data_IF_711092793590
#
_entry.id   IF_711092793590
#
_cell.length_a   1.000
_cell.length_b   1.000
_cell.length_c   1.000
_cell.angle_alpha   90.00
_cell.angle_beta   90.00
_cell.angle_gamma   90.00
#
_symmetry.space_group_name_H-M   'P 1'
#
loop_
_entity.id
_entity.type
_entity.pdbx_description
1 polymer ?
#
# COMPACT_ATOMS: atom_id res chain seq x y z
N UNK A 1 -42.16 3.34 49.99
CA UNK A 1 -42.71 3.01 48.75
C UNK A 1 -41.77 3.78 47.85
N UNK A 2 -40.97 3.21 47.18
CA UNK A 2 -40.86 2.91 45.54
C UNK A 2 -40.03 1.66 45.82
N UNK A 3 -39.93 0.44 45.58
CA UNK A 3 -39.04 -0.54 44.99
C UNK A 3 -38.52 -0.43 44.05
N UNK A 4 -36.93 -1.03 43.46
CA UNK A 4 -35.79 -0.91 42.59
C UNK A 4 -36.41 -1.55 41.29
N UNK A 5 -36.55 -1.27 40.36
CA UNK A 5 -36.73 -1.87 38.93
C UNK A 5 -35.49 -3.28 39.00
N UNK A 6 -36.44 -4.85 38.37
CA UNK A 6 -35.48 -5.45 38.09
C UNK A 6 -35.01 -5.88 37.19
N UNK A 7 -33.82 -6.60 36.67
CA UNK A 7 -33.35 -7.04 36.00
C UNK A 7 -33.79 -8.10 34.78
N UNK A 8 -33.83 -7.64 33.43
CA UNK A 8 -34.38 -8.62 32.43
C UNK A 8 -33.07 -9.55 32.32
N UNK A 9 -33.88 -11.04 32.26
CA UNK A 9 -33.47 -12.66 31.99
C UNK A 9 -32.33 -12.23 30.83
N UNK A 10 -31.20 -12.82 30.56
CA UNK A 10 -30.20 -13.46 29.56
C UNK A 10 -30.71 -15.27 29.50
N UNK A 11 -32.00 -15.43 28.74
CA UNK A 11 -32.07 -16.42 27.90
C UNK A 11 -32.32 -16.36 26.26
N UNK A 12 -31.72 -16.44 25.47
CA UNK A 12 -31.61 -17.43 24.62
C UNK A 12 -31.26 -16.57 23.38
N UNK A 13 -30.15 -17.36 23.04
CA UNK A 13 -29.56 -17.07 21.71
C UNK A 13 -30.02 -18.16 20.49
N UNK A 14 -29.69 -17.49 19.60
CA UNK A 14 -30.22 -18.10 18.36
C UNK A 14 -29.87 -18.84 17.91
N UNK A 15 -28.94 -19.94 16.84
CA UNK A 15 -27.91 -20.16 16.73
C UNK A 15 -27.84 -19.60 15.52
N UNK A 16 -26.46 -19.14 14.65
CA UNK A 16 -25.63 -18.53 13.49
C UNK A 16 -25.78 -19.46 12.65
N UNK A 17 -26.65 -19.38 11.82
CA UNK A 17 -26.56 -20.29 10.74
C UNK A 17 -25.07 -19.81 10.09
N UNK A 18 -24.14 -20.79 9.97
CA UNK A 18 -23.10 -21.02 8.93
C UNK A 18 -24.10 -21.21 7.78
N UNK A 19 -23.45 -19.77 6.81
CA UNK A 19 -23.61 -19.88 5.38
C UNK A 19 -22.62 -21.26 4.61
N UNK A 20 -23.88 -21.86 4.11
CA UNK A 20 -22.92 -22.74 2.93
C UNK A 20 -22.74 -21.90 1.39
N UNK A 21 -21.08 -22.59 1.63
CA UNK A 21 -20.35 -22.11 0.18
C UNK A 21 -21.80 -22.24 -0.70
N UNK A 22 -21.84 -20.51 -1.85
CA UNK A 22 -22.08 -20.92 -3.02
C UNK A 22 -21.86 -21.66 -3.72
N UNK A 23 -23.04 -22.90 -4.40
CA UNK A 23 -22.15 -23.41 -5.87
C UNK A 23 -21.15 -22.49 -6.55
N UNK A 24 -19.62 -23.22 -7.38
CA UNK A 24 -19.22 -22.64 -8.71
C UNK A 24 -20.54 -22.39 -9.64
N UNK A 25 -20.13 -20.94 -10.24
CA UNK A 25 -21.03 -20.57 -11.59
C UNK A 25 -21.26 -21.50 -12.30
N UNK A 26 -22.05 -22.07 -13.31
CA UNK A 26 -22.12 -23.22 -14.37
C UNK A 26 -21.20 -22.45 -15.16
N UNK A 27 -20.72 -24.01 -15.82
CA UNK A 27 -19.57 -23.14 -17.12
C UNK A 27 -20.29 -22.46 -18.33
N UNK A 28 -19.55 -21.11 -18.59
CA UNK A 28 -20.16 -20.54 -19.58
C UNK A 28 -20.31 -21.19 -21.06
N UNK A 29 -21.15 -21.68 -21.63
CA UNK A 29 -21.22 -21.74 -23.03
C UNK A 29 -20.19 -21.08 -23.86
N UNK A 30 -19.13 -21.37 -24.36
CA UNK A 30 -18.52 -20.79 -25.14
C UNK A 30 -19.09 -20.48 -26.16
N UNK A 31 -19.35 -18.93 -26.75
CA UNK A 31 -19.80 -18.65 -27.82
C UNK A 31 -19.13 -18.66 -29.29
N UNK A 32 -18.96 -19.93 -29.98
CA UNK A 32 -18.01 -19.99 -30.95
C UNK A 32 -18.44 -19.17 -32.02
N UNK A 33 -19.27 -18.55 -32.41
CA UNK A 33 -19.54 -17.60 -33.10
C UNK A 33 -19.06 -16.19 -32.59
N UNK A 34 -18.70 -15.95 -31.60
CA UNK A 34 -18.21 -14.68 -30.86
C UNK A 34 -17.03 -14.84 -31.36
N UNK A 35 -16.18 -15.66 -30.67
CA UNK A 35 -14.48 -16.30 -30.69
C UNK A 35 -13.97 -16.36 -32.26
N UNK A 36 -14.54 -16.87 -33.48
CA UNK A 36 -14.40 -16.74 -34.85
C UNK A 36 -14.72 -15.45 -34.85
N UNK A 37 -15.31 -14.18 -34.61
CA UNK A 37 -15.63 -12.77 -35.20
C UNK A 37 -14.19 -12.28 -34.71
N UNK A 38 -13.82 -12.34 -33.53
CA UNK A 38 -12.56 -11.86 -32.76
C UNK A 38 -11.37 -12.44 -33.63
N UNK A 39 -11.45 -13.15 -33.69
CA UNK A 39 -9.84 -13.97 -34.37
C UNK A 39 -10.19 -13.23 -35.95
N UNK A 40 -11.16 -13.54 -36.42
CA UNK A 40 -11.23 -12.66 -38.11
C UNK A 40 -10.80 -10.89 -38.02
N UNK A 41 -11.54 -10.93 -37.09
CA UNK A 41 -10.72 -9.07 -36.81
C UNK A 41 -9.37 -9.04 -36.21
N UNK A 42 -8.81 -9.69 -35.62
CA UNK A 42 -7.37 -9.55 -35.26
C UNK A 42 -6.45 -10.62 -36.21
N UNK A 43 -6.70 -11.61 -37.05
CA UNK A 43 -5.95 -11.87 -38.72
C UNK A 43 -5.63 -10.91 -39.42
N UNK A 44 -6.84 -9.81 -39.38
CA UNK A 44 -6.65 -9.06 -40.75
C UNK A 44 -6.11 -7.48 -40.18
N UNK A 45 -6.12 -7.29 -38.64
CA UNK A 45 -6.13 -6.09 -38.52
C UNK A 45 -4.41 -5.59 -38.80
N UNK A 46 -4.48 -4.15 -39.34
CA UNK A 46 -3.18 -3.31 -39.04
C UNK A 46 -3.50 -2.34 -38.19
N UNK A 47 -2.61 -1.86 -37.48
CA UNK A 47 -2.93 -0.70 -36.84
C UNK A 47 -2.08 0.34 -36.97
N UNK A 48 -2.33 1.74 -37.43
CA UNK A 48 -1.65 2.88 -37.46
C UNK A 48 -1.93 3.62 -36.47
N UNK A 49 -2.72 3.95 -35.54
CA UNK A 49 -2.49 4.71 -34.41
C UNK A 49 -2.76 3.75 -32.66
N UNK A 50 -2.57 4.84 -31.82
CA UNK A 50 -2.81 3.51 -30.57
C UNK A 50 -4.21 3.43 -30.03
N UNK A 51 -5.40 3.85 -30.94
CA UNK A 51 -6.90 3.45 -30.61
C UNK A 51 -7.24 2.09 -31.24
N UNK A 52 -6.45 2.23 -32.72
CA UNK A 52 -6.67 0.95 -33.27
C UNK A 52 -5.79 -0.04 -32.72
N UNK A 53 -4.84 0.29 -32.29
CA UNK A 53 -3.78 -0.83 -31.72
C UNK A 53 -4.13 -1.56 -29.98
N UNK A 54 -4.86 -0.44 -29.37
CA UNK A 54 -5.80 -0.99 -28.21
C UNK A 54 -6.87 -1.70 -28.59
N UNK A 55 -8.19 -1.54 -29.83
CA UNK A 55 -8.88 -2.22 -30.45
C UNK A 55 -8.27 -3.51 -30.40
N UNK A 56 -6.98 -4.15 -30.92
CA UNK A 56 -7.14 -5.29 -31.61
C UNK A 56 -6.39 -5.70 -30.27
N UNK A 57 -5.68 -5.25 -29.45
CA UNK A 57 -5.46 -5.62 -28.02
C UNK A 57 -6.33 -6.53 -26.85
N UNK A 58 -7.76 -5.56 -27.12
CA UNK A 58 -8.68 -5.90 -26.08
C UNK A 58 -9.45 -6.82 -26.84
N UNK A 59 -9.63 -7.25 -28.48
CA UNK A 59 -10.45 -8.04 -28.92
C UNK A 59 -9.29 -9.29 -29.04
N UNK A 60 -8.05 -9.57 -28.55
CA UNK A 60 -7.23 -10.37 -28.47
C UNK A 60 -7.50 -10.98 -26.91
N UNK A 61 -7.12 -10.28 -26.30
CA UNK A 61 -7.65 -10.17 -24.09
C UNK A 61 -9.15 -11.23 -24.46
N UNK A 62 -10.06 -10.64 -24.86
CA UNK A 62 -11.74 -10.67 -24.89
C UNK A 62 -11.45 -12.48 -25.61
N UNK A 63 -10.98 -13.13 -26.87
CA UNK A 63 -10.75 -14.15 -27.29
C UNK A 63 -9.87 -15.08 -25.93
N UNK A 64 -8.82 -14.85 -25.59
CA UNK A 64 -8.22 -15.72 -24.55
C UNK A 64 -8.73 -15.81 -23.63
N UNK A 65 -10.04 -14.84 -23.04
CA UNK A 65 -10.42 -15.49 -21.76
C UNK A 65 -11.46 -16.21 -21.72
N UNK A 66 -12.17 -15.67 -23.53
CA UNK A 66 -13.34 -16.87 -23.68
C UNK A 66 -12.76 -18.31 -23.85
N UNK A 67 -11.62 -18.69 -24.41
CA UNK A 67 -10.94 -19.92 -24.28
C UNK A 67 -10.50 -20.37 -22.94
N UNK A 68 -9.81 -19.34 -22.14
CA UNK A 68 -9.93 -19.62 -21.19
C UNK A 68 -10.89 -20.40 -20.07
N UNK A 69 -12.27 -19.59 -20.08
CA UNK A 69 -13.33 -20.37 -19.55
C UNK A 69 -13.40 -22.07 -19.45
N UNK A 70 -12.93 -22.20 -20.64
CA UNK A 70 -12.94 -24.19 -20.69
C UNK A 70 -12.03 -25.23 -19.73
N UNK A 71 -11.19 -24.43 -18.96
CA UNK A 71 -10.04 -25.00 -17.95
C UNK A 71 -10.04 -24.23 -16.67
N UNK A 72 -11.46 -24.81 -16.14
CA UNK A 72 -11.79 -24.53 -13.97
C UNK A 72 -10.95 -25.89 -13.95
N UNK A 73 -9.51 -25.74 -13.44
CA UNK A 73 -8.99 -26.74 -12.76
C UNK A 73 -9.73 -26.75 -11.45
N UNK A 74 -9.33 -28.32 -10.79
CA UNK A 74 -9.54 -28.38 -9.29
C UNK A 74 -8.73 -27.57 -8.47
N UNK A 75 -9.19 -27.11 -7.55
CA UNK A 75 -8.00 -25.62 -6.46
C UNK A 75 -6.45 -26.89 -6.12
N UNK A 76 -7.17 -28.19 -6.54
CA UNK A 76 -5.79 -29.35 -5.91
C UNK A 76 -5.22 -29.35 -6.71
N UNK A 77 -5.10 -28.78 -7.78
CA UNK A 77 -4.39 -29.38 -8.92
C UNK A 77 -4.12 -27.82 -9.65
N UNK A 78 -4.40 -26.29 -9.29
CA UNK A 78 -4.16 -25.11 -9.67
C UNK A 78 -2.60 -25.08 -9.72
N UNK A 79 -2.09 -24.89 -10.76
CA UNK A 79 -0.57 -24.26 -11.05
C UNK A 79 -0.85 -22.64 -10.71
N UNK A 80 0.68 -21.99 -10.05
CA UNK A 80 0.65 -21.04 -9.52
C UNK A 80 0.38 -20.07 -10.57
N UNK A 81 0.07 -19.28 -10.58
CA UNK A 81 -0.73 -17.86 -11.23
C UNK A 81 0.64 -16.94 -11.67
N UNK A 82 1.76 -17.20 -12.99
CA UNK A 82 2.47 -16.32 -12.73
C UNK A 82 2.22 -15.30 -14.22
N UNK A 83 2.63 -14.28 -13.80
CA UNK A 83 2.56 -13.50 -15.19
C UNK A 83 3.59 -13.04 -15.84
N UNK A 84 3.56 -13.13 -16.99
CA UNK A 84 4.80 -12.59 -17.78
C UNK A 84 4.65 -11.50 -18.91
N UNK A 85 4.34 -10.59 -18.03
CA UNK A 85 4.46 -9.18 -18.58
C UNK A 85 5.62 -8.93 -18.77
N UNK A 86 6.86 -8.62 -19.80
CA UNK A 86 7.93 -8.21 -19.92
C UNK A 86 8.46 -6.99 -19.26
N UNK A 87 7.33 -6.06 -19.55
CA UNK A 87 7.54 -4.51 -19.34
C UNK A 87 6.77 -3.63 -17.88
N UNK A 88 6.68 -2.62 -17.43
CA UNK A 88 6.94 -2.09 -16.66
C UNK A 88 5.39 -2.14 -16.46
N UNK A 89 5.06 -1.90 -17.92
CA UNK A 89 3.70 -1.34 -18.06
C UNK A 89 2.78 -3.25 -19.13
N UNK A 90 1.87 -3.05 -19.12
CA UNK A 90 1.47 -3.93 -20.00
C UNK A 90 1.34 -3.46 -21.33
N UNK A 91 1.28 -3.97 -22.99
CA UNK A 91 1.17 -2.91 -23.79
C UNK A 91 -0.26 -2.41 -24.29
N UNK A 92 -1.32 -3.53 -23.73
CA UNK A 92 -2.31 -2.98 -23.92
C UNK A 92 -2.96 -1.86 -23.19
N UNK A 93 -2.52 -1.52 -21.73
CA UNK A 93 -2.87 -0.59 -20.87
C UNK A 93 -1.96 0.67 -21.40
N UNK A 94 -1.01 0.45 -22.12
CA UNK A 94 0.09 1.81 -22.44
C UNK A 94 -0.85 2.19 -23.45
N UNK A 95 -1.58 1.68 -24.22
CA UNK A 95 -2.17 2.33 -25.54
C UNK A 95 -3.92 2.82 -25.29
N UNK A 96 -4.47 2.22 -24.17
CA UNK A 96 -5.52 2.46 -23.47
C UNK A 96 -5.34 3.78 -23.08
N UNK A 97 -4.32 4.10 -22.00
CA UNK A 97 -3.99 4.88 -21.09
C UNK A 97 -3.64 6.11 -22.44
N UNK A 98 -3.13 6.44 -23.41
CA UNK A 98 -2.80 7.00 -24.33
C UNK A 98 -4.04 7.41 -25.21
N UNK A 99 -4.97 6.43 -25.28
CA UNK A 99 -6.00 6.40 -25.89
C UNK A 99 -6.94 7.33 -25.53
N UNK A 100 -7.23 7.17 -24.20
CA UNK A 100 -8.07 8.00 -23.10
C UNK A 100 -7.23 8.81 -22.25
N UNK A 101 -6.47 9.27 -22.57
CA UNK A 101 -5.41 10.60 -22.09
C UNK A 101 -5.52 10.55 -20.50
N UNK A 102 -4.88 9.55 -20.28
CA UNK A 102 -4.55 9.24 -18.80
C UNK A 102 -3.25 8.76 -18.83
N UNK A 103 -2.28 9.49 -19.40
CA UNK A 103 -0.83 9.31 -19.26
C UNK A 103 -0.07 10.11 -17.96
N UNK A 104 0.44 9.88 -17.01
CA UNK A 104 1.11 11.20 -16.55
C UNK A 104 2.14 11.51 -16.98
N UNK A 105 2.78 12.95 -16.56
CA UNK A 105 4.08 13.51 -17.21
C UNK A 105 5.99 12.51 -17.43
N UNK A 106 5.35 11.52 -16.35
CA UNK A 106 6.39 10.79 -16.04
C UNK A 106 6.70 9.73 -17.36
N UNK A 107 5.33 9.33 -18.17
CA UNK A 107 5.39 8.56 -19.07
C UNK A 107 5.21 8.55 -20.35
N UNK A 108 4.92 10.10 -20.46
CA UNK A 108 5.22 10.86 -21.31
C UNK A 108 6.22 10.72 -22.53
N UNK A 109 6.49 11.12 -23.61
CA UNK A 109 7.51 11.20 -24.91
C UNK A 109 7.60 12.82 -24.24
N UNK A 110 9.47 12.93 -24.29
CA UNK A 110 9.35 14.86 -24.08
C UNK A 110 8.59 15.50 -25.48
N UNK A 111 8.40 16.69 -25.27
CA UNK A 111 7.59 17.58 -25.77
C UNK A 111 6.47 17.18 -26.73
N UNK A 112 5.79 16.03 -26.05
CA UNK A 112 4.29 15.61 -26.64
C UNK A 112 3.08 15.94 -25.97
N UNK A 113 3.92 16.50 -24.21
CA UNK A 113 2.77 16.92 -23.33
C UNK A 113 1.75 17.81 -23.87
N UNK A 114 0.79 17.21 -23.97
CA UNK A 114 -0.40 18.59 -25.31
C UNK A 114 -1.98 18.32 -24.22
N UNK A 115 -1.80 19.01 -23.09
CA UNK A 115 -3.11 19.43 -22.48
C UNK A 115 -3.98 20.54 -23.14
N UNK A 116 -3.64 21.36 -23.74
CA UNK A 116 -4.07 22.11 -24.30
C UNK A 116 -4.28 22.56 -25.84
N UNK A 117 -3.64 21.78 -26.88
CA UNK A 117 -3.94 21.89 -28.30
C UNK A 117 -4.84 20.31 -28.99
N UNK A 118 -5.13 19.65 -28.39
CA UNK A 118 -6.27 18.72 -28.45
C UNK A 118 -5.18 16.85 -29.06
N UNK A 119 -4.38 17.46 -29.16
CA UNK A 119 -3.24 16.09 -29.45
C UNK A 119 -3.11 15.35 -28.42
N UNK A 120 -3.18 13.98 -28.60
CA UNK A 120 -2.96 13.26 -27.77
C UNK A 120 -1.10 13.01 -27.42
N UNK A 121 -0.90 12.89 -25.68
CA UNK A 121 0.31 12.96 -25.45
C UNK A 121 0.91 11.32 -25.74
N UNK A 122 2.05 11.65 -26.34
CA UNK A 122 2.78 9.87 -26.71
C UNK A 122 3.19 9.30 -25.66
N UNK A 123 2.67 7.57 -25.52
CA UNK A 123 3.45 7.33 -24.55
C UNK A 123 4.99 6.90 -24.68
N UNK A 124 5.43 6.87 -23.62
CA UNK A 124 6.81 6.40 -23.33
C UNK A 124 7.01 5.05 -23.24
N UNK A 125 7.17 4.33 -23.97
CA UNK A 125 6.76 2.53 -23.76
C UNK A 125 8.01 2.04 -22.80
N UNK A 126 8.94 2.91 -22.59
CA UNK A 126 9.95 2.42 -21.68
C UNK A 126 9.71 2.76 -19.86
N UNK A 127 8.85 4.37 -20.40
CA UNK A 127 8.95 4.65 -18.73
C UNK A 127 7.13 4.15 -18.23
N UNK A 128 6.03 3.68 -19.18
CA UNK A 128 4.96 3.92 -18.69
C UNK A 128 5.46 2.48 -17.52
N UNK A 129 4.16 2.61 -15.91
CA UNK A 129 4.65 1.87 -15.26
C UNK A 129 2.47 1.61 -15.30
N UNK A 130 2.37 0.33 -14.91
CA UNK A 130 1.40 -0.34 -14.66
C UNK A 130 0.49 0.55 -13.71
N UNK A 131 -0.36 0.73 -13.87
CA UNK A 131 -1.61 1.57 -12.90
C UNK A 131 -2.12 1.11 -12.18
N UNK A 132 -2.19 1.11 -10.80
CA UNK A 132 -3.39 0.18 -9.61
C UNK A 132 -4.98 0.37 -10.18
N UNK A 133 -5.28 -0.82 -10.30
CA UNK A 133 -6.99 -1.15 -10.98
C UNK A 133 -7.46 -1.77 -9.58
N UNK A 134 -8.67 -0.92 -8.95
CA UNK A 134 -9.33 -1.10 -7.64
C UNK A 134 -10.00 -2.62 -8.32
N UNK A 135 -10.05 -3.52 -7.55
CA UNK A 135 -10.85 -5.00 -7.31
C UNK A 135 -12.30 -4.30 -7.41
N UNK A 136 -13.08 -5.16 -8.59
CA UNK A 136 -14.65 -5.16 -8.68
C UNK A 136 -15.63 -6.37 -8.49
N UNK A 137 -16.41 -6.77 -8.46
CA UNK A 137 -17.08 -7.89 -8.77
C UNK A 137 -16.97 -8.42 -10.03
N UNK A 138 -17.12 -7.50 -11.11
CA UNK A 138 -17.11 -7.51 -12.26
C UNK A 138 -15.80 -7.59 -12.84
N UNK A 139 -14.59 -7.64 -12.18
CA UNK A 139 -13.25 -7.45 -12.55
C UNK A 139 -12.94 -9.55 -12.64
N UNK A 140 -12.91 -9.58 -14.48
CA UNK A 140 -12.21 -10.49 -14.85
C UNK A 140 -10.81 -10.80 -13.86
N UNK A 141 -10.32 -12.11 -13.84
CA UNK A 141 -8.96 -12.65 -13.71
C UNK A 141 -8.03 -11.67 -14.98
N UNK A 142 -7.12 -11.58 -14.21
CA UNK A 142 -5.51 -11.33 -15.34
C UNK A 142 -5.60 -12.19 -16.18
N UNK A 143 -5.03 -11.87 -17.58
CA UNK A 143 -4.18 -12.53 -18.20
C UNK A 143 -2.86 -13.06 -17.86
N UNK A 144 -2.15 -13.97 -18.17
CA UNK A 144 -0.79 -13.55 -17.86
C UNK A 144 0.17 -12.41 -17.76
N UNK A 145 -0.01 -11.88 -19.13
CA UNK A 145 0.41 -10.97 -19.81
C UNK A 145 0.54 -9.52 -19.53
N UNK A 146 -0.77 -9.66 -18.59
CA UNK A 146 -1.13 -8.42 -17.72
C UNK A 146 -0.65 -8.48 -16.50
N UNK A 147 -0.16 -9.37 -15.87
CA UNK A 147 0.89 -9.70 -14.89
C UNK A 147 2.13 -9.14 -15.04
N UNK A 148 3.30 -8.32 -14.48
CA UNK A 148 4.44 -9.00 -14.14
C UNK A 148 4.88 -9.55 -13.22
N UNK A 149 6.21 -10.30 -13.96
CA UNK A 149 6.37 -11.56 -13.25
C UNK A 149 7.85 -10.41 -11.90
N UNK A 150 7.97 -10.97 -11.49
CA UNK A 150 9.09 -10.62 -10.04
C UNK A 150 10.08 -10.28 -10.65
N UNK A 151 10.83 -10.50 -11.58
CA UNK A 151 12.35 -9.66 -11.98
C UNK A 151 11.88 -8.18 -12.43
N UNK A 152 10.00 -8.04 -13.06
CA UNK A 152 10.47 -6.90 -14.14
C UNK A 152 9.56 -6.19 -12.59
N UNK A 153 8.35 -6.63 -11.38
CA UNK A 153 8.48 -5.88 -10.42
C UNK A 153 9.45 -5.24 -9.71
N UNK A 154 10.89 -6.01 -9.24
CA UNK A 154 11.84 -5.32 -8.79
C UNK A 154 12.67 -4.49 -9.89
N UNK A 155 12.69 -4.89 -11.22
CA UNK A 155 12.74 -3.81 -12.29
C UNK A 155 11.92 -2.38 -12.18
N UNK A 156 11.02 -2.45 -11.81
CA UNK A 156 9.70 -1.39 -11.89
C UNK A 156 10.03 -0.46 -10.64
N UNK A 157 10.10 -1.47 -10.07
CA UNK A 157 10.47 -0.39 -8.10
C UNK A 157 11.62 0.15 -8.58
N UNK A 158 12.77 -0.29 -8.85
CA UNK A 158 14.24 0.36 -8.79
C UNK A 158 13.67 2.01 -10.06
N UNK A 159 12.74 1.72 -11.32
CA UNK A 159 12.91 2.61 -12.09
C UNK A 159 12.00 3.77 -11.01
N UNK A 160 11.36 3.76 -10.60
CA UNK A 160 10.14 4.60 -9.37
C UNK A 160 11.06 4.96 -8.57
N UNK A 161 12.14 4.10 -8.12
CA UNK A 161 12.94 4.76 -7.03
C UNK A 161 14.12 6.07 -7.55
N UNK A 162 14.81 5.36 -8.44
CA UNK A 162 16.11 5.92 -9.31
C UNK A 162 15.77 7.26 -10.13
N UNK A 163 14.71 7.16 -10.51
CA UNK A 163 14.26 8.04 -11.87
C UNK A 163 13.10 9.05 -11.27
N UNK A 164 12.44 8.97 -10.37
CA UNK A 164 11.07 9.58 -10.13
C UNK A 164 11.14 10.00 -8.63
N UNK A 165 11.66 9.34 -7.92
CA UNK A 165 11.55 9.56 -6.50
C UNK A 165 11.93 10.76 -6.18
N UNK A 166 12.93 11.12 -6.39
CA UNK A 166 13.82 12.75 -6.64
C UNK A 166 12.72 13.94 -6.75
N UNK A 167 11.75 13.87 -7.82
CA UNK A 167 11.10 14.74 -8.33
C UNK A 167 9.62 15.53 -7.87
N UNK A 168 9.92 15.45 -6.46
CA UNK A 168 8.33 16.05 -5.95
C UNK A 168 8.53 17.13 -5.80
N UNK A 169 9.71 17.55 -6.13
CA UNK A 169 9.89 19.52 -5.76
C UNK A 169 9.54 20.25 -6.77
N UNK A 170 9.37 22.08 -6.19
CA UNK A 170 8.69 22.67 -7.02
C UNK A 170 7.46 22.81 -7.51
N UNK A 171 6.34 22.65 -6.33
CA UNK A 171 5.03 22.98 -6.39
C UNK A 171 4.23 20.89 -6.84
N UNK A 172 5.41 20.56 -7.33
CA UNK A 172 4.59 19.18 -8.02
C UNK A 172 4.33 17.67 -7.08
N UNK A 173 4.57 18.32 -5.85
CA UNK A 173 3.99 17.01 -4.46
C UNK A 173 2.91 16.07 -4.78
N UNK A 174 2.01 17.15 -5.32
CA UNK A 174 0.90 16.45 -5.44
C UNK A 174 0.67 15.36 -7.04
N UNK A 175 0.94 15.77 -8.02
CA UNK A 175 0.95 14.85 -9.05
C UNK A 175 2.23 13.52 -8.99
N UNK A 176 3.30 13.91 -8.49
CA UNK A 176 4.52 12.98 -7.81
C UNK A 176 4.02 12.04 -6.91
N UNK A 177 3.44 12.39 -5.56
CA UNK A 177 2.97 11.42 -4.71
C UNK A 177 1.58 10.61 -5.21
N UNK A 178 0.69 11.42 -5.84
CA UNK A 178 -0.49 10.45 -6.57
C UNK A 178 0.12 9.35 -7.86
N UNK A 179 0.98 9.27 -8.16
CA UNK A 179 1.99 8.71 -9.24
C UNK A 179 2.86 7.61 -8.57
N UNK A 180 3.56 7.98 -7.90
CA UNK A 180 4.16 6.87 -6.94
C UNK A 180 3.46 5.97 -6.23
N UNK A 181 2.34 6.61 -5.30
CA UNK A 181 1.65 6.35 -4.42
C UNK A 181 0.26 5.01 -5.51
N UNK A 182 0.03 5.62 -6.42
CA UNK A 182 -0.40 4.54 -7.43
C UNK A 182 -0.15 3.27 -7.99
N UNK A 183 1.54 3.77 -8.65
CA UNK A 183 2.45 2.84 -9.31
C UNK A 183 2.76 1.56 -8.12
N UNK A 184 3.32 2.45 -6.90
CA UNK A 184 4.10 1.26 -5.52
C UNK A 184 2.53 0.21 -5.29
N UNK A 185 1.35 0.45 -5.41
CA UNK A 185 0.47 -0.01 -5.14
C UNK A 185 -0.26 -1.17 -6.14
N UNK A 186 0.40 -0.74 -7.78
CA UNK A 186 -0.05 -1.89 -8.85
C UNK A 186 0.81 -2.48 -8.46
N UNK A 187 2.10 -2.54 -7.98
CA UNK A 187 3.47 -3.27 -7.66
C UNK A 187 2.79 -4.42 -6.43
N UNK A 188 1.97 -4.07 -5.71
CA UNK A 188 1.45 -4.87 -4.77
C UNK A 188 0.78 -5.84 -4.57
N UNK A 189 -0.36 -5.01 -6.09
CA UNK A 189 -1.40 -5.67 -6.59
C UNK A 189 -1.15 -6.98 -7.22
N UNK A 190 0.02 -7.00 -8.18
CA UNK A 190 0.39 -7.77 -8.94
C UNK A 190 1.04 -9.12 -8.26
N UNK A 191 1.78 -8.40 -6.85
CA UNK A 191 2.25 -9.38 -6.16
C UNK A 191 1.18 -10.35 -5.30
N UNK A 192 0.29 -9.16 -5.27
CA UNK A 192 -0.99 -10.55 -4.13
C UNK A 192 -1.85 -11.49 -5.56
N UNK A 193 -2.01 -11.05 -6.04
CA UNK A 193 -2.82 -12.15 -7.71
C UNK A 193 -1.78 -13.09 -7.72
N UNK A 194 -0.39 -13.05 -7.91
CA UNK A 194 0.91 -14.25 -8.27
C UNK A 194 0.51 -14.91 -6.78
N UNK A 195 0.16 -14.78 -5.55
CA UNK A 195 0.94 -15.02 -4.40
C UNK A 195 2.17 -15.06 -4.22
N UNK A 196 2.78 -14.23 -4.79
CA UNK A 196 4.55 -13.70 -4.72
C UNK A 196 4.74 -14.43 -3.22
N UNK A 197 6.04 -15.48 -2.84
CA UNK A 197 6.49 -15.56 -1.54
C UNK A 197 7.91 -15.76 -1.82
N UNK A 198 8.85 -14.27 -1.88
CA UNK A 198 10.21 -14.36 -1.79
C UNK A 198 10.83 -13.52 -1.15
N UNK A 199 11.98 -13.04 -1.18
CA UNK A 199 12.89 -12.08 -0.12
C UNK A 199 12.80 -11.30 -0.88
N UNK A 200 12.47 -10.99 -2.31
CA UNK A 200 12.87 -9.85 -3.28
C UNK A 200 11.62 -9.11 -3.00
N UNK A 201 10.53 -9.64 -2.73
CA UNK A 201 8.89 -9.77 -2.43
C UNK A 201 9.16 -8.60 -1.13
N UNK A 202 9.79 -9.22 -0.38
CA UNK A 202 9.54 -8.59 0.96
C UNK A 202 10.25 -7.05 0.77
N UNK A 203 11.64 -7.29 0.11
CA UNK A 203 12.38 -6.04 -0.04
C UNK A 203 11.41 -5.40 -1.28
N UNK A 204 10.17 -5.45 -1.81
CA UNK A 204 9.27 -4.32 -2.74
C UNK A 204 8.20 -3.98 -2.09
N UNK A 205 8.48 -4.64 -0.53
CA UNK A 205 6.78 -4.37 0.55
C UNK A 205 7.66 -3.23 1.12
N UNK A 206 8.94 -3.70 1.56
CA UNK A 206 9.69 -3.16 2.81
C UNK A 206 9.39 -1.35 1.91
N UNK A 207 10.26 -1.05 0.79
CA UNK A 207 10.37 0.06 0.05
C UNK A 207 8.90 1.05 0.05
N UNK A 208 8.15 -0.05 -0.41
CA UNK A 208 6.25 0.62 -0.37
C UNK A 208 6.48 1.36 1.17
N UNK A 209 6.23 0.69 2.48
CA UNK A 209 6.00 0.65 3.36
C UNK A 209 7.35 2.06 3.61
N UNK A 210 8.21 2.08 3.67
CA UNK A 210 9.30 3.07 3.32
C UNK A 210 8.77 4.74 3.09
N UNK A 211 8.26 4.32 1.70
CA UNK A 211 7.77 5.66 0.96
C UNK A 211 6.89 6.32 1.44
N UNK A 212 5.67 5.23 1.91
CA UNK A 212 4.70 6.27 2.56
C UNK A 212 5.20 6.62 4.22
N UNK A 213 6.07 6.03 5.08
CA UNK A 213 6.38 6.88 6.43
C UNK A 213 6.83 8.48 5.88
N UNK A 214 7.65 7.82 4.87
CA UNK A 214 8.40 9.59 4.09
C UNK A 214 7.26 10.29 3.51
N UNK A 215 6.62 10.08 3.27
CA UNK A 215 5.43 10.96 2.89
C UNK A 215 4.68 11.43 4.42
N UNK A 216 4.41 10.66 4.76
CA UNK A 216 3.52 11.22 5.84
C UNK A 216 4.32 12.37 6.56
N UNK A 217 5.40 11.95 6.71
CA UNK A 217 6.16 13.44 7.35
C UNK A 217 6.76 14.29 6.47
N UNK A 218 6.70 14.31 5.17
CA UNK A 218 7.49 15.41 4.04
C UNK A 218 6.00 16.10 3.67
N UNK A 219 4.86 15.09 3.64
CA UNK A 219 3.77 16.08 2.95
C UNK A 219 2.58 16.46 4.23
N UNK A 220 3.17 16.35 5.71
CA UNK A 220 2.32 16.57 6.32
C UNK A 220 1.22 18.23 6.78
N UNK A 221 2.08 19.10 5.86
CA UNK A 221 1.78 20.64 5.50
C UNK A 221 0.66 20.42 4.55
N UNK A 222 0.85 19.77 2.99
CA UNK A 222 0.42 20.19 2.54
C UNK A 222 -1.78 19.59 2.57
N UNK A 223 -2.28 20.57 2.05
CA UNK A 223 -3.75 20.50 2.06
C UNK A 223 -4.10 18.84 1.57
N UNK A 224 -5.21 18.66 2.16
CA UNK A 224 -5.98 17.54 2.01
C UNK A 224 -6.74 16.79 0.71
N UNK A 225 -6.74 18.03 0.02
CA UNK A 225 -7.02 17.50 -2.04
C UNK A 225 -5.19 17.14 -2.37
N UNK A 226 -4.56 17.40 -1.90
CA UNK A 226 -2.80 17.20 -2.21
C UNK A 226 -2.26 15.87 -1.81
N UNK A 227 -2.65 15.65 -0.67
CA UNK A 227 -2.31 14.56 0.92
C UNK A 227 -3.00 14.06 1.75
N UNK A 228 -3.88 12.94 1.30
CA UNK A 228 -4.61 12.49 2.50
C UNK A 228 -3.83 11.68 3.40
N UNK A 229 -3.22 12.36 4.27
CA UNK A 229 -2.82 11.47 5.29
C UNK A 229 -3.47 10.66 6.45
N UNK A 230 -5.14 10.37 6.18
CA UNK A 230 -5.76 8.86 6.61
C UNK A 230 -5.65 8.20 5.55
N UNK A 231 -5.58 8.26 4.51
CA UNK A 231 -5.25 6.96 2.84
C UNK A 231 -3.61 6.64 3.33
N UNK A 232 -3.25 7.57 3.11
CA UNK A 232 -1.58 7.13 3.45
C UNK A 232 -1.61 6.25 4.88
N UNK A 233 -2.20 6.80 5.86
CA UNK A 233 -1.46 5.85 6.92
C UNK A 233 -2.12 4.12 6.44
N UNK A 234 -3.38 4.30 5.87
CA UNK A 234 -4.50 2.90 6.29
C UNK A 234 -3.86 1.92 4.96
N UNK A 235 -2.95 2.69 3.58
CA UNK A 235 -2.10 1.92 3.17
C UNK A 235 -0.96 1.55 3.28
N UNK A 236 -0.03 2.55 4.36
CA UNK A 236 0.92 1.77 4.98
C UNK A 236 0.90 0.86 6.13
N UNK A 237 -0.31 0.61 6.95
CA UNK A 237 -0.95 -0.60 7.85
C UNK A 237 -0.95 -1.54 6.99
N UNK A 238 -2.28 -1.66 5.86
CA UNK A 238 -2.36 -2.48 5.05
C UNK A 238 -0.63 -3.25 4.29
N UNK A 239 0.18 -2.33 4.20
CA UNK A 239 1.76 -2.76 3.93
C UNK A 239 2.27 -3.78 4.55
N UNK A 240 2.22 -3.08 5.47
CA UNK A 240 2.93 -3.26 6.84
C UNK A 240 2.15 -4.74 7.52
N UNK A 241 0.64 -5.18 7.35
CA UNK A 241 -0.04 -6.37 7.92
C UNK A 241 0.94 -7.41 6.57
N UNK A 242 0.80 -7.19 5.43
CA UNK A 242 1.23 -7.74 3.99
C UNK A 242 2.51 -8.46 4.35
N UNK A 243 3.61 -7.49 5.04
CA UNK A 243 4.83 -8.06 5.40
C UNK A 243 4.88 -8.50 6.20
N UNK A 244 4.17 -8.12 7.41
CA UNK A 244 3.99 -9.52 8.87
C UNK A 244 4.14 -11.19 8.28
N UNK A 245 2.88 -11.31 7.84
CA UNK A 245 2.12 -12.08 6.67
C UNK A 245 3.47 -13.10 5.86
N UNK A 246 4.40 -12.17 5.38
CA UNK A 246 5.24 -12.70 4.33
C UNK A 246 6.55 -13.06 5.33
N UNK A 247 6.74 -12.11 6.17
CA UNK A 247 8.22 -12.50 6.94
C UNK A 247 7.60 -14.10 7.84
N UNK A 248 5.89 -14.04 8.27
CA UNK A 248 6.12 -15.56 9.04
C UNK A 248 5.99 -16.53 8.43
N UNK A 249 5.42 -16.41 6.82
CA UNK A 249 5.30 -17.81 5.50
C UNK A 249 6.85 -18.05 5.59
N UNK A 250 8.13 -16.68 4.92
CA UNK A 250 9.05 -17.32 4.75
C UNK A 250 10.21 -17.84 5.99
N UNK A 251 9.88 -17.18 7.40
CA UNK A 251 10.02 -18.20 8.26
C UNK A 251 9.53 -19.67 8.16
N UNK A 252 8.37 -20.15 8.07
CA UNK A 252 8.03 -21.42 8.32
C UNK A 252 9.00 -22.50 6.98
N UNK A 253 9.68 -21.68 6.18
CA UNK A 253 10.70 -22.30 5.05
C UNK A 253 11.78 -22.34 5.56
N UNK A 254 12.29 -21.49 6.53
CA UNK A 254 13.52 -21.39 7.06
C UNK A 254 14.47 -20.29 6.53
N UNK A 255 14.09 -18.99 6.13
CA UNK A 255 14.19 -17.98 4.77
C UNK A 255 13.75 -16.92 6.22
N UNK A 256 15.03 -16.33 6.58
CA UNK A 256 15.13 -14.74 7.12
C UNK A 256 15.36 -13.51 6.35
N UNK A 257 14.74 -12.29 6.75
CA UNK A 257 15.00 -11.44 5.79
C UNK A 257 15.70 -10.39 6.84
N UNK A 258 16.55 -10.01 5.90
CA UNK A 258 17.56 -8.98 6.53
C UNK A 258 17.00 -7.86 7.42
N UNK A 259 16.05 -6.91 6.86
CA UNK A 259 15.26 -5.90 7.62
C UNK A 259 14.40 -6.50 8.44
N UNK A 260 13.54 -7.63 8.55
CA UNK A 260 12.55 -7.61 9.17
C UNK A 260 12.51 -7.38 10.81
N UNK A 261 13.86 -6.76 11.15
CA UNK A 261 13.55 -6.11 12.60
C UNK A 261 13.13 -4.41 12.44
N UNK A 262 13.37 -4.07 11.34
CA UNK A 262 13.18 -2.87 11.45
C UNK A 262 11.46 -2.53 10.81
N UNK A 263 11.04 -3.42 10.25
CA UNK A 263 9.55 -3.10 10.11
C UNK A 263 8.59 -3.40 11.05
N UNK A 264 9.47 -4.49 11.85
CA UNK A 264 8.30 -5.03 13.17
C UNK A 264 8.61 -3.46 13.91
N UNK A 265 9.57 -3.08 13.83
CA UNK A 265 9.90 -1.47 14.89
C UNK A 265 8.79 -0.93 14.82
N UNK A 266 8.69 -0.31 13.15
CA UNK A 266 7.78 -0.12 12.35
C UNK A 266 6.30 -0.30 12.86
N UNK A 267 5.89 -1.40 12.88
CA UNK A 267 4.55 -1.99 13.39
C UNK A 267 4.53 -1.42 14.93
N UNK A 268 5.28 -1.96 15.60
CA UNK A 268 5.05 -0.91 17.03
C UNK A 268 5.11 0.29 17.17
N UNK A 269 6.00 1.08 16.36
CA UNK A 269 5.99 2.55 16.52
C UNK A 269 4.53 3.20 16.23
N UNK A 270 3.64 2.53 14.89
CA UNK A 270 2.70 2.99 14.53
C UNK A 270 1.44 2.75 15.24
N UNK A 271 1.74 2.03 16.42
CA UNK A 271 0.57 1.15 17.32
C UNK A 271 0.69 1.77 18.91
N UNK A 272 1.81 2.41 19.43
CA UNK A 272 2.76 2.81 20.52
C UNK A 272 1.47 3.11 21.95
N UNK A 273 -0.07 3.65 21.18
CA UNK A 273 -1.46 3.86 22.21
C UNK A 273 -2.32 2.53 22.60
N UNK A 274 -2.03 0.93 21.57
CA UNK A 274 -2.42 0.06 21.32
C UNK A 274 -1.84 -0.80 22.59
N UNK A 275 -2.85 -1.47 23.59
CA UNK A 275 -2.18 -2.34 24.78
C UNK A 275 -1.82 -3.47 24.33
N UNK A 276 -1.81 -4.22 23.06
CA UNK A 276 -1.18 -5.35 22.81
C UNK A 276 0.15 -5.98 22.19
N UNK A 277 0.65 -4.38 22.20
CA UNK A 277 2.06 -4.39 21.21
C UNK A 277 2.79 -5.34 22.20
N UNK A 278 3.10 -5.22 23.50
CA UNK A 278 4.26 -5.34 24.06
C UNK A 278 3.71 -7.62 24.35
N UNK A 279 2.63 -7.59 23.98
CA UNK A 279 2.41 -9.27 23.79
C UNK A 279 3.02 -9.46 22.73
N UNK A 280 2.07 -8.60 21.28
CA UNK A 280 2.85 -9.18 20.48
C UNK A 280 4.94 -9.12 20.17
N UNK A 281 5.11 -8.61 20.55
CA UNK A 281 6.88 -8.16 21.12
C UNK A 281 7.25 -9.70 21.36
N UNK A 282 6.53 -10.11 22.37
CA UNK A 282 7.07 -11.45 23.33
C UNK A 282 6.41 -12.76 21.99
N UNK A 283 5.89 -12.65 21.12
CA UNK A 283 6.15 -13.94 20.37
C UNK A 283 7.12 -13.64 19.19
N UNK A 284 7.87 -12.36 19.23
CA UNK A 284 9.05 -13.17 18.30
C UNK A 284 10.16 -13.52 18.36
N UNK A 285 10.82 -13.75 17.81
CA UNK A 285 11.92 -14.71 18.01
C UNK A 285 12.67 -13.92 18.64
N UNK A 286 14.38 -14.43 19.64
CA UNK A 286 14.62 -13.96 20.42
C UNK A 286 15.95 -12.59 19.99
N UNK A 287 15.99 -12.83 18.63
CA UNK A 287 17.08 -12.00 17.61
C UNK A 287 16.85 -10.90 17.41
N UNK A 288 15.03 -10.99 17.18
CA UNK A 288 14.16 -9.95 16.83
C UNK A 288 13.85 -9.17 18.24
N UNK A 289 13.79 -9.15 19.09
CA UNK A 289 13.76 -8.84 20.57
C UNK A 289 14.58 -8.26 20.93
N UNK A 290 15.88 -8.82 20.92
CA UNK A 290 17.35 -7.76 20.89
C UNK A 290 17.70 -6.65 19.96
N UNK A 291 16.92 -6.79 18.86
CA UNK A 291 17.58 -5.88 17.64
C UNK A 291 17.39 -4.54 18.55
N UNK A 292 17.99 -3.75 17.89
CA UNK A 292 18.05 -1.95 17.98
C UNK A 292 16.75 -1.57 17.75
N UNK A 293 15.90 -1.89 16.75
CA UNK A 293 14.64 -1.52 16.27
C UNK A 293 13.96 -1.86 17.26
N UNK A 294 13.78 -2.96 17.81
CA UNK A 294 12.27 -3.14 18.66
C UNK A 294 12.76 -2.49 20.08
N UNK A 295 14.09 -2.93 20.48
CA UNK A 295 14.57 -2.40 21.93
C UNK A 295 14.64 -0.43 21.87
N UNK A 296 14.66 -0.14 20.43
CA UNK A 296 13.97 1.28 20.73
C UNK A 296 12.63 1.80 20.71
N UNK A 297 11.46 1.02 20.39
CA UNK A 297 10.16 0.72 20.21
C UNK A 297 10.02 0.56 21.42
N UNK A 298 10.57 -0.54 21.87
CA UNK A 298 10.05 -0.39 23.44
C UNK A 298 10.52 1.02 24.97
N UNK A 299 11.49 1.34 24.43
CA UNK A 299 11.79 2.70 25.15
C UNK A 299 11.06 3.72 24.93
N UNK A 300 10.80 4.05 23.44
CA UNK A 300 9.69 4.63 23.41
C UNK A 300 8.61 4.34 23.97
N UNK A 301 7.78 3.45 23.80
CA UNK A 301 6.70 3.07 24.68
C UNK A 301 6.48 3.31 25.84
N UNK A 302 7.37 3.25 26.49
CA UNK A 302 7.85 3.31 28.45
C UNK A 302 7.77 4.68 28.34
N UNK A 303 8.13 5.46 27.53
CA UNK A 303 8.40 6.87 27.65
C UNK A 303 7.08 7.92 27.08
N UNK A 304 6.43 6.97 26.75
CA UNK A 304 4.81 7.80 26.32
C UNK A 304 3.97 6.88 27.07
N UNK A 305 3.92 5.81 27.62
CA UNK A 305 2.92 5.40 28.82
C UNK A 305 3.08 5.95 30.08
N UNK A 306 4.44 6.26 30.61
CA UNK A 306 5.43 7.06 31.86
C UNK A 306 4.54 8.43 31.47
N UNK A 307 4.34 9.01 30.47
CA UNK A 307 4.15 10.60 30.31
C UNK A 307 5.77 11.51 30.57
N UNK A 308 6.72 10.21 30.22
CA UNK A 308 8.15 11.03 30.60
C UNK A 308 8.53 11.48 28.72
N UNK A 309 8.05 12.76 28.97
CA UNK A 309 8.00 13.72 27.52
C UNK A 309 9.83 14.21 27.11
N UNK A 310 10.23 14.50 28.52
CA UNK A 310 11.61 14.74 28.28
C UNK A 310 12.46 13.67 27.53
N UNK A 311 12.13 12.40 28.34
CA UNK A 311 12.92 10.97 27.99
C UNK A 311 12.56 10.45 26.12
N UNK A 312 11.15 11.11 25.82
CA UNK A 312 10.34 10.93 24.54
C UNK A 312 11.28 11.71 23.56
N UNK A 313 11.62 12.77 23.78
CA UNK A 313 11.96 13.90 22.70
C UNK A 313 13.64 13.46 22.95
N UNK A 314 14.33 13.25 23.59
CA UNK A 314 15.85 12.83 23.74
C UNK A 314 16.23 12.00 23.01
N UNK A 315 15.28 10.10 23.35
CA UNK A 315 15.06 9.14 22.00
C UNK A 315 14.94 9.69 20.87
N UNK A 316 14.00 10.48 21.05
CA UNK A 316 13.81 10.99 19.13
C UNK A 316 15.34 11.46 18.47
N UNK A 317 15.49 12.65 19.35
CA UNK A 317 17.23 13.54 18.71
C UNK A 317 18.26 12.58 19.19
N UNK A 318 18.34 11.63 19.69
CA UNK A 318 20.06 10.58 19.93
C UNK A 318 19.48 9.75 19.34
N UNK A 319 18.41 8.79 19.16
CA UNK A 319 18.79 7.28 19.10
C UNK A 319 17.83 6.89 17.52
N UNK A 320 16.70 7.80 17.24
CA UNK A 320 16.08 7.86 16.18
C UNK A 320 16.62 7.29 14.95
N UNK A 321 15.82 6.39 13.74
CA UNK A 321 16.52 6.79 12.62
C UNK A 321 15.44 7.92 12.26
N UNK A 322 15.74 8.06 11.21
CA UNK A 322 15.04 8.80 10.29
C UNK A 322 13.20 8.65 9.96
N UNK A 323 13.62 7.46 9.61
CA UNK A 323 11.62 6.78 9.02
C UNK A 323 11.19 7.01 10.50
N UNK A 324 12.02 6.43 11.47
CA UNK A 324 11.20 6.20 13.25
C UNK A 324 11.43 7.00 13.86
N UNK A 325 12.03 8.22 13.44
CA UNK A 325 11.37 9.59 13.80
C UNK A 325 9.98 10.26 12.75
N UNK A 326 10.13 10.14 11.40
CA UNK A 326 8.60 10.32 10.62
C UNK A 326 7.41 9.24 11.11
N UNK A 327 7.45 8.37 11.78
CA UNK A 327 6.54 8.08 12.97
C UNK A 327 5.82 8.20 14.05
N UNK A 328 6.99 8.50 14.55
CA UNK A 328 7.19 9.08 15.87
C UNK A 328 6.39 10.80 16.04
N UNK A 329 6.47 11.41 14.93
CA UNK A 329 6.13 12.50 14.62
C UNK A 329 4.52 12.71 14.71
N UNK A 330 3.81 11.81 14.83
CA UNK A 330 2.31 11.28 14.84
C UNK A 330 1.76 11.78 16.45
N UNK A 331 2.84 11.23 17.59
CA UNK A 331 2.97 11.63 18.61
C UNK A 331 3.27 13.08 19.61
N UNK A 332 3.72 13.88 18.79
CA UNK A 332 4.19 14.93 19.07
C UNK A 332 3.34 16.14 19.70
N UNK A 333 1.84 16.32 18.98
CA UNK A 333 0.98 17.17 19.63
C UNK A 333 0.14 16.26 21.19
N UNK A 334 0.26 14.66 20.89
CA UNK A 334 -0.57 14.04 22.10
C UNK A 334 0.42 14.05 23.51
N UNK A 335 2.07 14.18 23.37
CA UNK A 335 3.20 14.79 24.02
C UNK A 335 3.19 16.19 24.75
N UNK A 336 3.55 16.46 23.68
CA UNK A 336 3.59 18.43 23.91
C UNK A 336 2.15 19.01 25.01
N UNK A 337 0.83 18.46 24.48
CA UNK A 337 -0.23 18.58 24.93
C UNK A 337 -0.46 18.48 26.37
N UNK A 338 0.28 16.77 26.69
CA UNK A 338 0.56 16.55 27.88
C UNK A 338 1.65 16.86 28.75
N UNK A 339 2.59 17.24 27.86
CA UNK A 339 3.63 17.99 29.00
C UNK A 339 3.22 19.31 29.54
N UNK A 340 2.23 19.89 28.78
CA UNK A 340 2.21 21.26 28.96
C UNK A 340 0.82 21.26 30.44
N UNK A 341 0.25 20.28 30.55
CA UNK A 341 -0.75 19.99 31.16
C UNK A 341 -0.10 19.84 32.81
N UNK A 342 1.16 18.84 32.48
CA UNK A 342 1.54 18.56 33.48
C UNK A 342 2.65 19.31 34.51
N UNK A 343 3.15 20.69 33.70
CA UNK A 343 3.44 21.55 34.06
C UNK A 343 2.90 22.67 34.26
N UNK A 344 1.59 22.64 33.59
CA UNK A 344 0.94 23.69 34.68
C UNK A 344 0.13 23.47 35.75
N UNK A 345 -0.04 22.25 36.08
CA UNK A 345 -0.54 21.52 37.55
C UNK A 345 1.01 21.80 38.21
N UNK A 346 2.00 21.45 37.88
CA UNK A 346 2.87 21.56 39.14
C UNK A 346 3.27 22.91 39.39
N UNK A 347 3.21 24.05 38.67
CA UNK A 347 3.59 25.18 38.75
C UNK A 347 2.00 26.37 39.48
N UNK A 348 1.58 25.43 39.57
CA UNK A 348 -0.04 26.12 40.04
C UNK A 348 -1.12 27.39 39.42
N UNK A 349 -0.80 27.04 38.42
CA UNK A 349 -1.21 27.99 36.98
C UNK A 349 -2.70 28.07 36.31
N UNK A 350 -3.29 26.61 37.24
CA UNK A 350 -5.11 26.84 37.46
C UNK A 350 -5.54 27.82 39.14
N UNK A 351 -4.65 28.37 39.19
CA UNK A 351 -4.97 29.24 40.57
C UNK A 351 -4.58 30.30 40.06
N UNK A 352 -5.26 31.56 40.60
CA UNK A 352 -5.15 33.03 41.13
C UNK A 352 -3.67 34.09 40.88
N UNK A 353 -2.87 33.09 40.56
CA UNK A 353 -1.63 33.28 40.59
C UNK A 353 -1.05 33.19 38.98
N UNK A 354 -1.67 33.51 37.95
CA UNK A 354 -1.20 33.34 36.90
C UNK A 354 0.93 33.47 36.42
N UNK A 355 1.35 32.74 36.78
CA UNK A 355 3.22 32.47 36.13
C UNK A 355 2.66 32.64 34.97
N UNK A 356 3.13 33.36 33.90
CA UNK A 356 3.07 33.12 32.43
C UNK A 356 4.50 32.32 32.00
N UNK A 357 4.35 31.20 31.23
CA UNK A 357 5.08 30.47 30.42
C UNK A 357 5.79 31.46 29.28
N UNK A 358 6.96 31.32 29.41
CA UNK A 358 8.18 32.21 28.33
C UNK A 358 8.08 31.59 27.21
N UNK A 359 7.52 31.52 26.65
CA UNK A 359 7.36 31.11 25.40
C UNK A 359 8.21 32.00 24.23
N UNK A 360 8.89 32.71 24.30
CA UNK A 360 9.99 33.51 24.20
C UNK A 360 11.54 32.62 24.68
N UNK A 361 11.18 31.53 25.12
CA UNK A 361 12.74 30.78 25.81
C UNK A 361 12.47 29.29 25.06
N UNK A 362 11.43 29.18 24.19
CA UNK A 362 10.80 27.81 23.47
C UNK A 362 11.11 28.07 22.63
#
# INVERSE_FOLDING_TARGET
>A
FKSAPKQPDVSKSSPVRRRSPTPPPAPQVLDVDVAKGLLKTIQKAQAKDATEKFAILDARDKLLKLLRGRQQSDLATAKAFVGICPDMCPEKERYDREDTRRLSVYEVVPGTLTSLTGLKSKVDHVRAVKEYSRSSADQEEPLPHELRPLPVLVTTMNYLLSQVADQGEDGKWSEWYDFLWNRTRGIRKDITQQQLCDSQVADLLEKCARFHIFCSERLCEEDAMTFDAKINNENLTKCLQTLKELYADLEKRGIYCQNEAEFRGYMVLMNLNEGDILREIQELRQELRDSFHISFAVQVYNALSTNNYVRFFRLIEEKATFLSACILHRYFNQIRSKALLIIMKAHGALGKNTVQYPVEEM
#
